data_IF_793504226808
#
_entry.id   IF_793504226808
#
_cell.length_a   1.000
_cell.length_b   1.000
_cell.length_c   1.000
_cell.angle_alpha   90.00
_cell.angle_beta   90.00
_cell.angle_gamma   90.00
#
_symmetry.space_group_name_H-M   'P 1'
#
loop_
_entity.id
_entity.type
_entity.pdbx_description
1 polymer ?
#
# COMPACT_ATOMS: atom_id res chain seq x y z
N UNK A 1 -5.63 -14.96 -4.62
CA UNK A 1 -5.22 -14.28 -5.61
C UNK A 1 -4.83 -12.97 -6.32
N UNK A 2 -3.30 -13.04 -6.39
CA UNK A 2 -2.38 -12.06 -6.86
C UNK A 2 -3.29 -11.00 -7.87
N UNK A 3 -4.06 -11.24 -8.03
CA UNK A 3 -5.19 -9.82 -9.18
C UNK A 3 -6.06 -8.94 -8.51
N UNK A 4 -5.93 -9.31 -6.81
CA UNK A 4 -6.96 -8.37 -6.05
C UNK A 4 -6.43 -7.25 -5.38
N UNK A 5 -5.34 -7.18 -5.67
CA UNK A 5 -4.39 -6.13 -4.96
C UNK A 5 -4.66 -4.46 -5.99
N UNK A 6 -4.56 -5.35 -7.30
CA UNK A 6 -4.15 -4.09 -8.44
C UNK A 6 -5.08 -3.70 -9.07
N UNK A 7 -6.57 -4.28 -9.10
CA UNK A 7 -7.62 -4.20 -9.67
C UNK A 7 -9.19 -2.88 -9.16
N UNK A 8 -8.80 -2.27 -8.09
CA UNK A 8 -9.59 -1.20 -7.06
C UNK A 8 -9.33 -0.01 -7.61
N UNK A 9 -8.64 0.49 -8.90
CA UNK A 9 -9.26 1.56 -9.60
C UNK A 9 -9.50 1.39 -11.30
N UNK A 10 -10.74 1.80 -11.43
CA UNK A 10 -10.93 3.26 -11.63
C UNK A 10 -12.02 3.22 -10.97
N UNK A 11 -13.41 2.61 -11.16
CA UNK A 11 -14.64 3.85 -10.90
C UNK A 11 -15.33 2.47 -10.09
N UNK A 12 -15.46 1.18 -9.92
CA UNK A 12 -16.47 0.54 -9.78
C UNK A 12 -16.65 0.17 -8.02
N UNK A 13 -15.15 0.27 -6.92
CA UNK A 13 -14.97 0.06 -5.72
C UNK A 13 -15.49 1.44 -5.30
N UNK A 14 -15.37 2.64 -5.51
CA UNK A 14 -15.40 3.68 -5.17
C UNK A 14 -16.80 3.85 -4.94
N UNK A 15 -18.01 3.63 -6.14
CA UNK A 15 -19.64 3.56 -5.95
C UNK A 15 -19.80 2.75 -4.78
N UNK A 16 -19.40 1.97 -4.43
CA UNK A 16 -19.59 0.91 -3.08
C UNK A 16 -18.97 1.48 -2.06
N UNK A 17 -17.92 1.79 -1.34
CA UNK A 17 -17.61 2.99 -0.66
C UNK A 17 -18.78 4.59 0.26
N UNK A 18 -19.42 4.56 -0.83
CA UNK A 18 -20.33 5.56 -0.74
C UNK A 18 -21.93 5.58 -0.69
N UNK A 19 -22.07 4.24 -0.67
CA UNK A 19 -23.52 3.56 -0.68
C UNK A 19 -24.03 3.40 0.60
N UNK A 20 -23.11 3.80 2.15
CA UNK A 20 -23.86 3.36 3.02
C UNK A 20 -23.75 1.87 3.34
N UNK A 21 -22.71 0.75 3.06
CA UNK A 21 -22.88 -0.95 3.32
C UNK A 21 -21.78 -1.02 3.96
N UNK A 22 -21.75 -1.29 4.77
CA UNK A 22 -19.86 -1.96 4.83
C UNK A 22 -19.93 -3.19 4.00
N UNK A 23 -18.84 -3.08 3.21
CA UNK A 23 -18.17 -4.24 2.65
C UNK A 23 -17.89 -5.07 4.23
N UNK A 24 -18.29 -6.71 3.93
CA UNK A 24 -18.17 -7.62 4.55
C UNK A 24 -16.94 -7.91 5.43
N UNK A 25 -16.69 -7.71 6.41
CA UNK A 25 -15.76 -8.14 7.14
C UNK A 25 -14.71 -9.14 6.90
N UNK A 26 -13.29 -8.34 6.03
CA UNK A 26 -11.73 -8.30 5.95
C UNK A 26 -12.11 -7.19 5.60
N UNK A 27 -10.84 -6.96 6.82
CA UNK A 27 -10.06 -5.29 6.62
C UNK A 27 -9.43 -5.31 5.49
N UNK A 28 -9.43 -5.19 4.00
CA UNK A 28 -8.98 -5.20 3.27
C UNK A 28 -7.57 -4.10 3.42
N UNK A 29 -6.67 -4.20 3.36
CA UNK A 29 -5.59 -3.15 2.78
C UNK A 29 -5.63 -2.83 1.58
N UNK A 30 -5.64 -1.59 1.28
CA UNK A 30 -6.19 -0.72 0.05
C UNK A 30 -4.76 0.23 -0.10
N UNK A 31 -4.53 0.02 -1.20
CA UNK A 31 -2.94 0.72 -2.13
C UNK A 31 -3.95 1.81 -3.18
N UNK A 32 -3.95 2.86 -3.38
CA UNK A 32 -4.22 3.82 -3.97
C UNK A 32 -3.02 4.30 -4.93
N UNK A 33 -3.27 4.50 -6.07
CA UNK A 33 -2.74 4.96 -7.39
C UNK A 33 -3.21 6.19 -8.22
N UNK A 34 -2.44 7.49 -8.30
CA UNK A 34 -3.14 8.90 -8.66
C UNK A 34 -1.93 9.74 -9.11
N UNK A 35 -2.15 10.67 -9.93
CA UNK A 35 -1.51 11.17 -11.04
C UNK A 35 -1.82 12.58 -10.92
N UNK A 36 -3.54 13.12 -10.35
CA UNK A 36 -4.04 14.27 -10.15
C UNK A 36 -4.14 14.87 -9.23
N UNK A 37 -4.30 16.01 -8.79
CA UNK A 37 -4.72 16.95 -7.86
C UNK A 37 -6.31 16.43 -7.41
N UNK A 38 -6.89 16.08 -7.88
CA UNK A 38 -8.33 15.22 -7.65
C UNK A 38 -8.15 13.92 -6.87
N UNK A 39 -7.16 13.38 -7.26
CA UNK A 39 -6.82 12.19 -6.57
C UNK A 39 -6.14 12.14 -4.99
N UNK A 40 -5.75 13.26 -5.10
CA UNK A 40 -5.31 13.44 -3.58
C UNK A 40 -5.72 13.05 -2.22
N UNK A 41 -7.02 13.36 -2.41
CA UNK A 41 -7.72 12.65 -1.27
C UNK A 41 -7.94 11.58 -1.27
N UNK A 42 -8.21 10.46 -2.04
CA UNK A 42 -8.32 9.05 -2.33
C UNK A 42 -6.97 8.38 -1.55
N UNK A 43 -6.03 9.33 -2.57
CA UNK A 43 -4.00 8.79 -2.07
C UNK A 43 -3.81 9.03 -0.41
N UNK A 44 -4.56 10.09 -0.18
CA UNK A 44 -4.03 10.06 1.51
C UNK A 44 -5.07 9.36 2.41
N UNK A 45 -5.81 8.76 1.77
CA UNK A 45 -7.05 7.84 2.50
C UNK A 45 -7.06 6.43 2.63
N UNK A 46 -6.16 6.24 1.77
CA UNK A 46 -5.86 4.85 1.40
C UNK A 46 -4.57 4.51 2.59
N UNK A 47 -4.79 2.68 2.57
CA UNK A 47 -3.70 2.50 3.72
C UNK A 47 -2.08 2.67 2.94
N UNK A 48 -2.21 2.77 1.43
CA UNK A 48 -0.78 3.14 0.95
C UNK A 48 -1.51 4.19 -0.09
N UNK A 49 -0.94 5.33 -0.65
CA UNK A 49 -1.31 6.51 -1.79
C UNK A 49 0.14 6.17 -2.32
N UNK A 50 -0.09 6.35 -3.66
CA UNK A 50 1.36 5.87 -4.88
C UNK A 50 1.30 6.82 -5.67
N UNK A 51 1.97 7.93 -6.21
CA UNK A 51 1.52 8.97 -6.67
C UNK A 51 2.75 8.69 -7.62
N UNK A 52 2.73 9.40 -9.28
CA UNK A 52 3.34 8.89 -10.46
C UNK A 52 4.16 10.23 -10.58
N UNK A 53 5.92 9.91 -10.47
CA UNK A 53 7.06 11.26 -9.90
C UNK A 53 7.23 11.76 -11.33
N UNK A 54 6.86 11.86 -12.80
CA UNK A 54 6.69 12.31 -13.59
C UNK A 54 5.60 13.20 -14.27
N UNK A 55 4.78 12.55 -14.16
CA UNK A 55 3.58 12.93 -14.66
C UNK A 55 2.55 13.24 -13.73
N UNK A 56 2.77 12.92 -12.46
CA UNK A 56 2.05 13.61 -11.08
C UNK A 56 2.27 14.68 -10.74
N UNK A 57 1.57 15.37 -10.47
CA UNK A 57 0.86 17.26 -9.69
C UNK A 57 1.76 17.03 -8.06
N UNK A 58 2.43 18.07 -8.15
CA UNK A 58 2.87 18.09 -6.94
C UNK A 58 2.29 18.41 -5.69
N UNK A 59 0.79 18.23 -5.81
CA UNK A 59 -0.36 18.25 -4.74
C UNK A 59 -0.01 16.51 -4.75
N UNK A 60 -0.39 15.97 -5.58
CA UNK A 60 -0.72 13.99 -5.62
C UNK A 60 0.11 13.39 -4.96
N UNK A 61 1.70 13.81 -5.37
CA UNK A 61 2.99 13.69 -4.70
C UNK A 61 3.08 13.81 -3.40
N UNK A 62 2.60 14.99 -2.48
CA UNK A 62 2.74 15.79 -1.38
C UNK A 62 1.36 14.81 -0.49
N UNK A 63 0.23 14.12 -1.29
CA UNK A 63 -0.78 13.24 -0.41
C UNK A 63 -0.07 11.96 -0.72
N UNK A 64 0.67 11.13 -1.42
CA UNK A 64 1.01 9.87 -1.21
C UNK A 64 2.34 9.77 -0.32
N UNK A 65 2.03 8.35 0.10
CA UNK A 65 3.03 7.47 1.32
C UNK A 65 4.40 6.91 -0.25
N UNK A 66 4.14 6.75 -1.27
CA UNK A 66 5.16 6.22 -2.19
C UNK A 66 5.46 7.07 -3.24
N UNK A 67 6.42 7.44 -4.32
CA UNK A 67 6.13 8.06 -5.56
C UNK A 67 7.38 7.01 -6.46
N UNK A 68 6.46 6.84 -7.55
CA UNK A 68 7.19 6.07 -9.17
C UNK A 68 7.59 7.24 -9.45
N UNK A 69 8.80 6.98 -9.35
CA UNK A 69 10.25 8.05 -9.98
C UNK A 69 10.25 7.80 -11.60
N UNK A 70 10.12 6.57 -11.94
CA UNK A 70 10.03 6.27 -13.57
C UNK A 70 8.37 6.05 -14.25
N UNK A 71 7.49 6.49 -13.65
CA UNK A 71 6.24 6.49 -13.76
C UNK A 71 5.84 4.52 -14.78
N UNK A 72 6.70 3.64 -13.71
CA UNK A 72 6.42 2.54 -14.26
C UNK A 72 5.61 1.80 -13.04
N UNK A 73 4.23 1.45 -13.83
CA UNK A 73 4.05 0.62 -12.60
C UNK A 73 3.80 -0.78 -12.04
N UNK A 74 4.90 -1.16 -13.17
CA UNK A 74 5.55 -2.44 -13.28
C UNK A 74 5.98 -2.41 -11.33
N UNK A 75 7.21 -1.24 -11.16
CA UNK A 75 8.08 -1.07 -9.76
C UNK A 75 6.53 -1.26 -8.43
N UNK A 76 5.57 -1.32 -8.64
CA UNK A 76 4.49 -1.50 -7.88
C UNK A 76 4.44 -2.86 -7.15
N UNK A 77 4.77 -3.94 -8.41
CA UNK A 77 4.30 -5.23 -8.45
C UNK A 77 5.97 -5.93 -7.38
N UNK A 78 6.87 -5.28 -8.06
CA UNK A 78 8.34 -5.33 -7.52
C UNK A 78 8.56 -5.59 -6.08
N UNK A 79 7.63 -4.16 -5.50
CA UNK A 79 7.36 -3.45 -4.27
C UNK A 79 6.45 -4.29 -3.46
N UNK A 80 5.41 -4.86 -4.10
CA UNK A 80 4.57 -5.91 -3.34
C UNK A 80 5.61 -7.01 -2.77
N UNK A 81 6.54 -7.42 -3.86
CA UNK A 81 7.14 -8.76 -3.40
C UNK A 81 8.02 -8.85 -2.33
N UNK A 82 8.80 -7.99 -2.94
CA UNK A 82 9.56 -6.98 -1.86
C UNK A 82 9.07 -6.72 0.17
N UNK A 83 7.91 -6.22 -0.03
CA UNK A 83 7.47 -5.77 1.34
C UNK A 83 7.04 -7.15 1.63
N UNK A 84 6.78 -8.31 1.09
CA UNK A 84 6.65 -9.33 1.82
C UNK A 84 7.72 -10.30 2.02
N UNK A 85 8.77 -10.41 1.16
CA UNK A 85 9.96 -10.91 1.88
C UNK A 85 10.87 -9.98 2.71
N UNK A 86 10.78 -8.83 3.27
CA UNK A 86 10.95 -8.24 4.34
C UNK A 86 9.99 -8.53 5.58
N UNK A 87 8.61 -8.45 5.06
CA UNK A 87 7.98 -8.77 6.37
C UNK A 87 7.95 -10.07 7.29
N UNK A 88 8.79 -11.39 6.15
CA UNK A 88 8.93 -12.32 6.80
C UNK A 88 10.15 -12.47 7.29
N UNK A 89 11.13 -11.55 6.89
CA UNK A 89 12.32 -11.08 7.46
C UNK A 89 12.48 -10.56 9.20
N UNK A 90 11.41 -10.06 8.84
CA UNK A 90 11.05 -9.09 10.14
C UNK A 90 10.69 -9.97 11.37
N UNK A 91 10.01 -11.06 10.78
CA UNK A 91 9.64 -12.12 12.04
C UNK A 91 10.98 -12.71 12.29
N UNK A 92 11.53 -13.07 11.94
CA UNK A 92 12.51 -14.14 11.66
C UNK A 92 13.88 -12.93 12.66
N UNK A 93 14.07 -12.33 12.51
CA UNK A 93 14.80 -11.20 13.60
C UNK A 93 14.54 -11.09 14.88
N UNK A 94 12.85 -10.53 14.64
CA UNK A 94 12.24 -10.77 16.16
C UNK A 94 12.01 -11.40 17.04
N UNK A 95 12.12 -13.21 16.28
CA UNK A 95 11.80 -14.10 17.19
C UNK A 95 13.34 -14.36 16.98
N UNK A 96 14.58 -14.48 16.55
CA UNK A 96 15.80 -14.49 16.58
C UNK A 96 16.42 -13.40 18.06
N UNK A 97 15.84 -12.44 17.90
CA UNK A 97 16.16 -11.41 18.87
C UNK A 97 15.87 -11.67 20.58
N UNK A 98 14.65 -11.70 21.13
CA UNK A 98 13.67 -12.43 21.60
C UNK A 98 14.11 -13.89 22.21
N UNK A 99 14.72 -14.79 21.57
CA UNK A 99 15.16 -15.84 22.06
C UNK A 99 16.33 -15.83 22.51
N UNK A 100 17.27 -14.85 22.03
CA UNK A 100 18.73 -14.58 22.71
C UNK A 100 18.48 -13.89 23.88
N UNK A 101 17.35 -13.44 24.75
CA UNK A 101 17.48 -13.03 25.20
C UNK A 101 16.40 -13.44 26.96
N UNK A 102 16.30 -14.81 26.42
CA UNK A 102 15.98 -15.80 27.24
C UNK A 102 17.11 -16.43 28.25
N UNK A 103 17.99 -16.44 27.55
CA UNK A 103 19.29 -17.09 28.72
C UNK A 103 19.58 -16.11 28.98
N UNK A 104 19.73 -14.68 28.82
CA UNK A 104 20.65 -13.79 29.95
C UNK A 104 19.49 -13.75 30.83
N UNK A 105 18.74 -14.38 31.37
CA UNK A 105 17.51 -13.92 32.48
C UNK A 105 17.32 -15.24 33.21
N UNK A 106 18.36 -16.22 32.74
CA UNK A 106 18.24 -17.79 33.59
C UNK A 106 19.39 -17.94 34.62
#
# INVERSE_FOLDING_TARGET
DKLTIVKALQEKKFKRFNDGRPPKRVSHVVAVTGDGVNDSPALSQADIGVAMGIVGSDVAKDAADMILLNDNFASIVDGVEEGRLIFDNLKKSIVYSLTSNIPELS
#
